data_IF_760573276845
#
_entry.id   IF_760573276845
#
_cell.length_a   1.000
_cell.length_b   1.000
_cell.length_c   1.000
_cell.angle_alpha   90.00
_cell.angle_beta   90.00
_cell.angle_gamma   90.00
#
_symmetry.space_group_name_H-M   'P 1'
#
loop_
_entity.id
_entity.type
_entity.pdbx_description
1 polymer ?
#
# COMPACT_ATOMS: atom_id res chain seq x y z
N UNK A 1 -9.89 -14.06 10.59
CA UNK A 1 -10.09 -12.72 11.70
C UNK A 1 -9.64 -11.91 11.66
N UNK A 2 -9.47 -10.53 10.97
CA UNK A 2 -8.95 -9.64 11.44
C UNK A 2 -9.29 -8.66 10.27
N UNK A 3 -10.60 -8.12 11.29
CA UNK A 3 -11.63 -6.78 10.53
C UNK A 3 -10.15 -5.49 10.53
N UNK A 4 -10.43 -4.43 9.80
CA UNK A 4 -10.40 -3.00 9.97
C UNK A 4 -10.56 -2.78 11.12
N UNK A 5 -9.22 -2.84 11.97
CA UNK A 5 -9.47 -1.46 13.21
C UNK A 5 -10.07 0.04 12.70
N UNK A 6 -10.83 0.38 13.13
CA UNK A 6 -10.91 2.12 12.80
C UNK A 6 -9.66 2.66 13.20
N UNK A 7 -8.45 3.21 12.21
CA UNK A 7 -7.48 4.04 13.02
C UNK A 7 -7.49 5.01 12.62
N UNK A 8 -8.33 5.77 11.53
CA UNK A 8 -8.28 6.22 10.77
C UNK A 8 -8.18 7.64 11.13
N UNK A 9 -7.31 8.32 10.95
CA UNK A 9 -6.82 9.30 12.41
C UNK A 9 -5.35 10.19 11.38
N UNK A 10 -5.26 11.27 12.52
CA UNK A 10 -3.87 11.77 12.21
C UNK A 10 -2.54 10.69 13.09
N UNK A 11 -1.38 10.90 12.37
CA UNK A 11 -0.78 9.80 12.68
C UNK A 11 -0.64 8.47 11.73
N UNK A 12 -0.64 6.80 12.32
CA UNK A 12 -0.15 5.76 11.53
C UNK A 12 -1.20 4.95 10.89
N UNK A 13 -1.76 4.99 9.93
CA UNK A 13 -2.81 4.15 9.66
C UNK A 13 -2.06 2.96 9.00
N UNK A 14 -2.78 1.94 9.15
CA UNK A 14 -2.07 0.22 8.58
C UNK A 14 -3.77 -0.52 8.38
N UNK A 15 -3.50 -1.19 6.81
CA UNK A 15 -4.42 -1.24 6.51
C UNK A 15 -4.18 -2.86 6.32
N UNK A 16 -5.32 -3.23 6.67
CA UNK A 16 -5.80 -4.76 7.03
C UNK A 16 -7.14 -5.05 6.29
N UNK A 17 -7.18 -5.48 4.98
CA UNK A 17 -8.33 -5.62 4.55
C UNK A 17 -8.36 -7.14 3.61
N UNK A 18 -9.22 -8.14 4.17
CA UNK A 18 -9.27 -9.05 3.19
C UNK A 18 -10.91 -9.00 1.81
N UNK A 19 -11.22 -8.14 2.00
CA UNK A 19 -12.45 -7.19 0.99
C UNK A 19 -12.34 -6.57 0.08
N UNK A 20 -11.87 -5.94 -0.91
CA UNK A 20 -12.19 -5.29 -2.24
C UNK A 20 -12.54 -3.67 -1.58
N UNK A 21 -14.03 -3.97 -1.39
CA UNK A 21 -14.67 -3.03 -0.80
C UNK A 21 -14.68 -2.14 0.67
N UNK A 22 -14.21 -3.02 1.52
CA UNK A 22 -13.86 -2.65 2.45
C UNK A 22 -12.29 -2.30 2.31
N UNK A 23 -11.29 -2.33 1.64
CA UNK A 23 -9.86 -1.61 0.96
C UNK A 23 -10.80 0.05 0.43
N UNK A 24 -11.51 -0.60 -0.53
CA UNK A 24 -11.78 1.11 -1.12
C UNK A 24 -12.84 2.07 -0.59
N UNK A 25 -13.34 1.53 0.96
CA UNK A 25 -14.31 1.78 1.86
C UNK A 25 -13.34 3.02 2.40
N UNK A 26 -12.00 2.27 3.14
CA UNK A 26 -11.19 3.08 3.79
C UNK A 26 -10.18 3.44 2.97
N UNK A 27 -9.80 3.69 1.76
CA UNK A 27 -9.10 4.23 1.15
C UNK A 27 -9.86 5.76 0.23
N UNK A 28 -11.24 5.65 0.49
CA UNK A 28 -12.30 6.87 0.52
C UNK A 28 -12.71 7.63 1.60
N UNK A 29 -11.84 7.24 3.17
CA UNK A 29 -12.03 8.27 4.15
C UNK A 29 -10.83 8.96 4.03
N UNK A 30 -9.64 8.57 3.74
CA UNK A 30 -8.07 9.53 3.59
C UNK A 30 -8.34 10.47 3.68
N UNK A 31 -7.42 11.81 4.31
CA UNK A 31 -7.75 13.01 4.77
C UNK A 31 -6.00 13.17 3.92
N UNK A 32 -6.11 14.83 3.91
CA UNK A 32 -4.81 15.39 3.49
C UNK A 32 -3.86 15.09 4.47
N UNK A 33 -2.64 14.45 4.86
CA UNK A 33 -1.49 14.00 5.83
C UNK A 33 -1.27 12.74 6.36
N UNK A 34 -2.47 12.45 5.90
CA UNK A 34 -2.59 10.61 6.51
C UNK A 34 -1.87 9.49 5.97
N UNK A 35 -0.78 8.78 6.30
CA UNK A 35 0.22 7.90 6.26
C UNK A 35 -0.54 6.54 5.99
N UNK A 36 -0.76 5.88 4.73
CA UNK A 36 -0.89 4.77 4.59
C UNK A 36 -0.09 4.19 4.48
N UNK A 37 0.21 2.68 5.50
CA UNK A 37 1.27 1.70 5.09
C UNK A 37 0.64 0.27 4.47
N UNK A 38 1.04 -0.65 3.27
CA UNK A 38 0.62 -1.70 2.57
C UNK A 38 1.93 -2.56 2.87
N UNK A 39 1.06 -3.70 2.88
CA UNK A 39 1.81 -5.01 2.71
C UNK A 39 0.88 -5.99 2.12
N UNK A 40 1.41 -6.77 1.03
CA UNK A 40 0.68 -7.71 0.40
C UNK A 40 1.26 -9.12 1.20
N UNK A 41 -0.20 -9.85 1.10
CA UNK A 41 0.07 -11.23 1.61
C UNK A 41 -0.82 -12.31 0.82
N UNK A 42 0.17 -13.22 0.25
CA UNK A 42 -0.45 -14.32 -0.70
C UNK A 42 -0.29 -12.98 -1.78
N UNK A 43 -1.43 -13.27 -2.43
CA UNK A 43 -2.15 -12.69 -3.80
C UNK A 43 -2.61 -11.50 -3.35
N UNK A 44 -2.42 -9.95 -4.03
CA UNK A 44 -2.82 -8.56 -3.43
C UNK A 44 -3.79 -8.64 -4.53
N UNK A 45 -3.33 -9.50 -5.98
CA UNK A 45 -4.02 -8.49 -6.84
C UNK A 45 -5.62 -9.03 -7.32
N UNK A 46 -6.29 -9.90 -6.47
CA UNK A 46 -7.31 -10.35 -6.11
C UNK A 46 -7.99 -9.17 -5.66
N UNK A 47 -7.70 -8.63 -5.04
CA UNK A 47 -7.76 -6.82 -3.71
C UNK A 47 -7.91 -6.03 -4.04
N UNK A 48 -7.48 -5.86 -5.81
CA UNK A 48 -6.89 -4.69 -6.33
C UNK A 48 -7.32 -4.14 -7.98
N UNK A 49 -8.77 -3.66 -7.57
CA UNK A 49 -9.60 -3.21 -8.39
C UNK A 49 -9.06 -2.12 -9.25
N UNK A 50 -9.55 -1.89 -10.51
CA UNK A 50 -8.68 -0.44 -10.90
C UNK A 50 -8.84 0.99 -9.94
N UNK A 51 -10.09 1.04 -9.32
CA UNK A 51 -10.39 2.43 -8.70
C UNK A 51 -9.19 2.15 -8.02
N UNK A 52 -9.22 0.90 -7.11
CA UNK A 52 -8.19 0.94 -5.92
C UNK A 52 -6.78 1.22 -6.18
N UNK A 53 -5.83 0.66 -7.31
CA UNK A 53 -4.89 1.25 -8.07
C UNK A 53 -4.65 2.67 -8.63
N UNK A 54 -6.18 3.04 -8.93
CA UNK A 54 -5.65 4.71 -9.26
C UNK A 54 -5.94 5.33 -7.68
N UNK A 55 -6.60 4.72 -6.95
CA UNK A 55 -6.12 5.76 -5.51
C UNK A 55 -4.36 5.43 -5.31
N UNK A 56 -4.62 4.58 -5.46
CA UNK A 56 -2.63 4.35 -5.56
C UNK A 56 -1.72 4.95 -5.82
N UNK A 57 -1.88 5.02 -6.96
CA UNK A 57 -1.47 6.08 -7.79
C UNK A 57 -1.45 7.56 -7.75
N UNK A 58 -2.55 7.91 -7.28
CA UNK A 58 -2.87 8.84 -6.48
C UNK A 58 -1.96 9.39 -4.90
N UNK A 59 -2.09 8.36 -4.68
CA UNK A 59 -1.24 8.49 -3.15
C UNK A 59 0.56 7.82 -3.66
N UNK A 60 1.05 8.20 -4.77
CA UNK A 60 2.36 7.71 -5.51
C UNK A 60 3.11 6.66 -5.94
N UNK A 61 1.93 5.70 -5.64
CA UNK A 61 2.49 4.49 -6.26
C UNK A 61 2.96 4.51 -7.97
N UNK A 62 4.29 3.97 -8.25
CA UNK A 62 4.42 3.88 -9.35
C UNK A 62 4.38 2.30 -9.83
N UNK A 63 3.94 1.66 -8.90
CA UNK A 63 3.75 0.18 -9.39
C UNK A 63 2.99 -0.37 -9.26
N UNK A 64 2.13 -0.04 -8.47
CA UNK A 64 0.89 -1.06 -8.31
C UNK A 64 -0.36 -1.15 -9.53
N UNK A 65 0.44 -0.26 -10.53
CA UNK A 65 -0.78 -0.96 -11.83
C UNK A 65 -0.36 -2.05 -12.31
N UNK A 66 1.45 -2.30 -12.25
CA UNK A 66 2.02 -3.44 -12.67
C UNK A 66 1.97 -4.83 -11.71
N UNK A 67 1.45 -4.78 -10.91
CA UNK A 67 1.34 -5.91 -9.99
C UNK A 67 0.41 -7.14 -10.92
N UNK A 68 1.13 -8.40 -10.43
CA UNK A 68 1.14 -9.60 -11.20
C UNK A 68 0.33 -10.54 -10.32
N UNK A 69 -0.37 -11.23 -10.38
CA UNK A 69 -0.86 -12.75 -9.00
C UNK A 69 1.03 -12.97 -8.05
N UNK A 70 0.25 -13.24 -6.96
CA UNK A 70 1.52 -13.45 -5.97
C UNK A 70 3.21 -12.66 -6.09
N UNK A 71 3.02 -11.43 -6.83
CA UNK A 71 3.78 -10.43 -6.44
C UNK A 71 3.94 -9.81 -4.80
N UNK A 72 5.58 -10.06 -4.43
CA UNK A 72 5.31 -9.26 -3.04
C UNK A 72 5.52 -7.80 -3.04
N UNK A 73 4.34 -7.41 -2.37
CA UNK A 73 4.40 -5.37 -2.98
C UNK A 73 4.29 -5.00 -1.35
N UNK A 74 5.60 -3.75 -0.64
CA UNK A 74 4.99 -3.09 0.07
C UNK A 74 5.41 -1.88 -0.68
N UNK A 75 4.47 -1.22 0.35
CA UNK A 75 4.01 0.42 -0.31
C UNK A 75 3.59 1.23 1.59
N UNK A 76 4.19 2.79 0.90
CA UNK A 76 4.09 3.55 1.96
C UNK A 76 4.02 4.71 1.38
N UNK A 77 2.79 5.41 1.73
CA UNK A 77 2.41 6.95 0.78
C UNK A 77 2.01 7.99 2.33
N UNK A 78 1.74 9.42 2.10
CA UNK A 78 1.10 10.24 2.48
C UNK A 78 0.06 10.75 1.36
N UNK A 79 -1.25 10.88 1.97
CA UNK A 79 -2.27 11.26 0.74
C UNK A 79 -2.20 12.73 1.13
N UNK A 80 -2.38 13.64 -0.30
CA UNK A 80 -2.60 14.69 -0.22
C UNK A 80 -1.14 15.31 -0.32
N UNK A 81 -0.19 14.93 -0.25
CA UNK A 81 0.91 15.67 0.06
C UNK A 81 2.46 15.04 -0.87
N UNK A 82 2.13 16.25 -1.63
CA UNK A 82 3.69 16.49 -2.86
C UNK A 82 4.74 16.26 -2.62
N UNK A 83 5.24 16.54 -1.30
CA UNK A 83 6.26 16.81 -1.35
C UNK A 83 6.93 15.74 -0.38
N UNK A 84 5.89 14.57 -0.13
CA UNK A 84 6.29 13.29 0.77
C UNK A 84 6.61 12.21 -0.30
N UNK A 85 7.42 11.93 -0.71
CA UNK A 85 8.15 10.55 -1.70
C UNK A 85 7.54 9.52 -0.90
N UNK A 86 6.71 8.38 -1.54
CA UNK A 86 6.04 7.17 -1.44
C UNK A 86 7.74 5.96 -1.14
N UNK A 87 7.85 5.29 -0.52
CA UNK A 87 8.50 4.31 -0.15
C UNK A 87 7.49 3.08 -0.83
N UNK A 88 8.12 2.35 -2.05
CA UNK A 88 7.84 1.68 -2.47
C UNK A 88 8.90 0.28 -3.16
N UNK A 89 8.57 -0.83 -2.86
CA UNK A 89 8.88 -2.28 -3.35
C UNK A 89 8.03 -3.15 -3.78
N UNK A 90 8.45 -3.21 -5.22
CA UNK A 90 7.77 -4.55 -5.69
C UNK A 90 8.76 -5.94 -6.21
N UNK A 91 8.49 -7.47 -6.13
CA UNK A 91 9.57 -8.04 -5.72
C UNK A 91 8.60 -9.28 -6.80
N UNK A 92 8.85 -9.25 -8.15
CA UNK A 92 7.71 -9.45 -8.78
C UNK A 92 7.93 -11.46 -8.34
N UNK A 93 6.86 -12.24 -8.92
CA UNK A 93 6.83 -13.68 -8.75
C UNK A 93 7.25 -14.17 -10.21
N UNK A 94 8.70 -15.14 -9.85
CA UNK A 94 9.14 -15.52 -11.01
C UNK A 94 9.56 -16.99 -10.33
N UNK A 95 8.93 -17.92 -11.31
CA UNK A 95 9.00 -19.44 -10.88
C UNK A 95 10.42 -20.01 -11.22
N UNK A 96 11.30 -19.17 -11.70
CA UNK A 96 13.04 -19.27 -11.70
C UNK A 96 13.70 -19.03 -10.46
N UNK A 97 13.36 -17.99 -9.92
CA UNK A 97 14.05 -17.41 -9.24
C UNK A 97 13.35 -16.70 -7.44
N UNK A 98 12.49 -17.55 -7.46
CA UNK A 98 11.63 -17.23 -6.16
C UNK A 98 11.90 -17.62 -5.23
N UNK A 99 12.81 -16.73 -4.22
CA UNK A 99 12.71 -17.68 -2.42
C UNK A 99 12.34 -18.65 -1.95
N UNK A 100 11.15 -18.94 -2.21
CA UNK A 100 10.18 -19.85 -1.72
C UNK A 100 9.67 -20.53 -2.61
N UNK A 101 9.12 -21.87 -2.72
CA UNK A 101 8.74 -22.83 -4.09
C UNK A 101 8.01 -21.69 -5.28
N UNK A 102 6.75 -21.26 -4.87
CA UNK A 102 5.66 -20.55 -5.46
C UNK A 102 5.40 -19.06 -5.38
N UNK A 103 6.63 -18.31 -4.35
CA UNK A 103 6.45 -17.18 -3.79
C UNK A 103 7.95 -16.54 -4.17
N UNK A 104 7.74 -15.01 -4.22
CA UNK A 104 8.97 -14.72 -3.86
C UNK A 104 9.52 -13.92 -3.24
N UNK A 105 10.81 -13.83 -2.63
CA UNK A 105 11.02 -13.40 -1.39
C UNK A 105 10.31 -12.11 -0.56
N UNK A 106 10.18 -12.10 0.83
CA UNK A 106 9.66 -10.86 1.63
C UNK A 106 9.93 -9.28 1.13
N UNK A 107 9.50 -8.37 0.79
CA UNK A 107 9.20 -7.03 0.80
C UNK A 107 9.76 -6.28 1.74
N UNK A 108 10.81 -5.63 2.02
CA UNK A 108 10.83 -4.57 3.04
C UNK A 108 11.30 -3.05 2.57
N UNK A 109 10.94 -2.05 2.76
CA UNK A 109 10.65 -0.77 2.81
C UNK A 109 11.45 0.31 4.11
N UNK A 110 11.94 0.87 4.34
CA UNK A 110 12.46 1.62 5.93
C UNK A 110 12.64 2.79 5.21
N UNK A 111 12.22 4.26 5.92
CA UNK A 111 12.51 5.13 5.74
C UNK A 111 11.87 6.21 6.94
N UNK A 112 12.14 7.75 6.54
CA UNK A 112 11.24 8.70 7.67
C UNK A 112 10.45 9.80 6.54
N UNK A 113 8.94 9.55 6.68
CA UNK A 113 8.38 10.66 6.29
C UNK A 113 8.74 12.11 6.83
N UNK A 114 8.67 13.40 6.40
CA UNK A 114 8.41 14.09 6.97
C UNK A 114 7.50 14.71 7.93
N UNK A 115 7.86 15.29 9.21
CA UNK A 115 6.87 16.13 9.35
C UNK A 115 6.34 17.28 8.54
N UNK A 116 5.14 17.03 8.05
CA UNK A 116 4.33 18.04 7.77
C UNK A 116 3.17 19.25 8.41
N UNK A 117 3.98 20.45 8.47
CA UNK A 117 3.13 21.39 9.28
C UNK A 117 2.35 22.49 8.86
N UNK A 118 0.95 21.97 9.00
CA UNK A 118 -0.15 22.89 8.36
C UNK A 118 0.01 24.35 8.65
N UNK A 119 1.45 24.75 9.58
CA UNK A 119 1.58 26.73 9.29
C UNK A 119 2.95 27.16 9.20
N UNK A 120 3.46 26.59 7.79
CA UNK A 120 3.95 27.48 7.00
C UNK A 120 3.45 27.86 5.70
#
# INVERSE_FOLDING_TARGET
>A
MGGIRNNAGEGLNIVIANDPQELLAYLKTLKPGNIVLVASYIDPTTKLTDEIRDIFSALGSTMVKSLKPRDSWVFAGAYGIKEARPFEKLIQNDMRNNAYEDWPEMGEVIGCFPRISENE
#
